data_IF_853308028514
#
_entry.id   IF_853308028514
#
_cell.length_a   1.000
_cell.length_b   1.000
_cell.length_c   1.000
_cell.angle_alpha   90.00
_cell.angle_beta   90.00
_cell.angle_gamma   90.00
#
_symmetry.space_group_name_H-M   'P 1'
#
loop_
_entity.id
_entity.type
_entity.pdbx_description
1 polymer ?
#
# COMPACT_ATOMS: atom_id res chain seq x y z
N UNK A 1 2.98 -39.30 -9.18
CA UNK A 1 2.28 -38.85 -8.01
C UNK A 1 1.12 -39.74 -7.78
N UNK A 2 0.68 -40.47 -6.41
CA UNK A 2 0.01 -42.04 -6.60
C UNK A 2 -1.30 -41.02 -6.55
N UNK A 3 -2.16 -41.30 -7.32
CA UNK A 3 -3.45 -40.63 -7.73
C UNK A 3 -4.66 -41.74 -6.55
N UNK A 4 -4.38 -42.42 -6.02
CA UNK A 4 -4.70 -42.99 -4.94
C UNK A 4 -4.76 -42.87 -3.59
N UNK A 5 -3.75 -41.96 -3.08
CA UNK A 5 -3.58 -41.47 -2.12
C UNK A 5 -4.96 -40.52 -1.37
N UNK A 6 -5.16 -40.90 0.12
CA UNK A 6 -6.10 -40.23 0.58
C UNK A 6 -6.20 -38.65 0.85
N UNK A 7 -4.59 -37.94 0.63
CA UNK A 7 -5.04 -36.48 0.53
C UNK A 7 -4.67 -36.20 -0.87
N UNK A 8 -4.35 -36.66 -1.72
CA UNK A 8 -4.22 -36.64 -3.56
C UNK A 8 -4.93 -35.14 -3.09
N UNK A 9 -5.13 -34.20 -3.79
CA UNK A 9 -5.77 -32.51 -4.60
C UNK A 9 -5.30 -32.12 -6.19
N UNK A 10 -6.61 -32.72 -6.68
CA UNK A 10 -6.54 -32.55 -8.04
C UNK A 10 -6.41 -30.95 -8.39
N UNK A 11 -4.81 -30.67 -9.26
CA UNK A 11 -5.11 -29.22 -9.92
C UNK A 11 -6.16 -29.45 -11.06
N UNK A 12 -7.17 -28.32 -10.58
CA UNK A 12 -8.26 -27.90 -11.70
C UNK A 12 -7.58 -26.82 -12.68
N UNK A 13 -6.93 -26.29 -12.41
CA UNK A 13 -5.87 -25.32 -13.17
C UNK A 13 -4.96 -25.71 -14.15
N UNK A 14 -5.21 -26.37 -15.33
CA UNK A 14 -4.27 -26.95 -16.19
C UNK A 14 -3.63 -25.19 -16.91
N UNK A 15 -2.13 -25.41 -16.45
CA UNK A 15 -1.34 -24.33 -16.71
C UNK A 15 -1.19 -23.81 -18.53
N UNK A 16 -2.03 -23.61 -19.26
CA UNK A 16 -1.30 -23.15 -20.30
C UNK A 16 -0.51 -22.10 -20.93
N UNK A 17 0.54 -22.44 -21.59
CA UNK A 17 1.58 -21.33 -22.28
C UNK A 17 1.12 -20.65 -22.98
N UNK A 18 1.37 -19.25 -23.19
CA UNK A 18 1.08 -18.11 -23.74
C UNK A 18 0.01 -18.20 -25.35
N UNK A 19 -0.95 -17.40 -25.07
CA UNK A 19 -1.67 -17.50 -26.42
C UNK A 19 -1.19 -17.40 -27.78
N UNK A 20 -1.60 -17.62 -28.73
CA UNK A 20 -1.05 -17.51 -30.14
C UNK A 20 -2.04 -16.73 -30.84
N UNK A 21 -3.13 -16.12 -30.54
CA UNK A 21 -4.06 -15.21 -31.23
C UNK A 21 -4.57 -13.74 -30.76
N UNK A 22 -3.78 -12.99 -31.79
CA UNK A 22 -3.64 -11.61 -31.78
C UNK A 22 -5.02 -10.78 -32.07
N UNK A 23 -5.77 -11.66 -32.78
CA UNK A 23 -7.08 -11.10 -33.68
C UNK A 23 -7.78 -11.11 -32.19
N UNK A 24 -8.22 -11.41 -31.31
CA UNK A 24 -9.45 -11.30 -30.05
C UNK A 24 -9.46 -10.21 -29.43
N UNK A 25 -8.22 -9.15 -29.90
CA UNK A 25 -8.01 -8.16 -29.28
C UNK A 25 -8.88 -7.03 -29.86
N UNK A 26 -9.72 -6.98 -31.43
CA UNK A 26 -9.54 -6.53 -32.24
C UNK A 26 -11.71 -6.28 -32.21
N UNK A 27 -12.21 -6.74 -31.51
CA UNK A 27 -13.53 -7.57 -31.72
C UNK A 27 -13.88 -6.12 -30.16
N UNK A 28 -13.67 -6.42 -29.16
CA UNK A 28 -13.95 -5.74 -27.85
C UNK A 28 -14.12 -4.37 -28.22
N UNK A 29 -13.45 -3.28 -28.80
CA UNK A 29 -13.40 -2.42 -29.63
C UNK A 29 -14.75 -1.83 -30.36
N UNK A 30 -15.29 -2.98 -31.01
CA UNK A 30 -16.02 -2.93 -32.51
C UNK A 30 -17.32 -3.17 -31.51
N UNK A 31 -17.65 -4.08 -30.53
CA UNK A 31 -18.76 -4.48 -29.90
C UNK A 31 -19.66 -3.60 -29.19
N UNK A 32 -18.30 -2.61 -28.50
CA UNK A 32 -18.85 -1.13 -27.76
C UNK A 32 -19.57 -0.43 -28.82
N UNK A 33 -18.77 -0.22 -29.98
CA UNK A 33 -19.18 1.15 -31.11
C UNK A 33 -20.61 0.76 -31.58
N UNK A 34 -21.12 -0.75 -32.06
CA UNK A 34 -22.32 -1.57 -31.85
C UNK A 34 -23.25 -0.93 -31.23
N UNK A 35 -22.93 -0.78 -29.72
CA UNK A 35 -23.88 -0.67 -28.65
C UNK A 35 -24.48 0.91 -28.75
N UNK A 36 -23.42 1.28 -28.74
CA UNK A 36 -23.19 3.16 -28.81
C UNK A 36 -24.12 3.51 -29.70
N UNK A 37 -23.88 2.57 -31.65
CA UNK A 37 -24.61 3.22 -32.15
C UNK A 37 -26.35 2.70 -31.96
N UNK A 38 -26.05 2.35 -31.52
CA UNK A 38 -27.66 1.35 -31.13
C UNK A 38 -29.06 2.42 -29.93
N UNK A 39 -27.78 2.83 -29.26
CA UNK A 39 -28.70 4.33 -28.37
C UNK A 39 -28.61 5.02 -28.89
N UNK A 40 -28.27 5.36 -30.00
CA UNK A 40 -28.58 6.74 -30.79
C UNK A 40 -30.27 6.97 -31.27
N UNK A 41 -30.87 6.03 -31.47
CA UNK A 41 -31.97 5.97 -32.60
C UNK A 41 -33.03 5.51 -31.90
N UNK A 42 -33.72 6.27 -31.38
CA UNK A 42 -35.43 6.35 -30.87
C UNK A 42 -36.23 6.53 -32.22
N UNK A 43 -36.74 5.51 -32.43
CA UNK A 43 -37.76 5.24 -33.17
C UNK A 43 -39.37 5.08 -31.76
N UNK A 44 -40.68 5.78 -32.20
CA UNK A 44 -41.15 5.40 -31.39
C UNK A 44 -42.10 3.82 -31.58
N UNK A 45 -42.49 2.98 -30.71
CA UNK A 45 -43.24 1.55 -30.99
C UNK A 45 -44.51 1.74 -31.52
N UNK A 46 -44.25 0.71 -32.56
CA UNK A 46 -45.69 0.82 -33.35
C UNK A 46 -47.00 0.62 -32.22
N UNK A 47 -48.38 0.45 -33.10
CA UNK A 47 -49.64 0.81 -31.90
C UNK A 47 -49.58 -1.11 -31.99
N UNK A 48 -50.63 -1.57 -30.91
CA UNK A 48 -50.76 -2.90 -31.03
C UNK A 48 -51.82 -3.26 -31.62
N UNK A 49 -51.92 -4.68 -32.32
CA UNK A 49 -53.10 -5.20 -33.42
C UNK A 49 -54.48 -5.30 -32.48
N UNK A 50 -55.45 -5.59 -33.01
CA UNK A 50 -56.66 -5.69 -32.34
C UNK A 50 -56.86 -7.10 -31.96
N UNK A 51 -57.36 -6.82 -30.62
CA UNK A 51 -57.96 -8.08 -30.04
C UNK A 51 -59.26 -8.35 -30.91
N UNK A 52 -59.23 -9.82 -31.31
CA UNK A 52 -60.29 -10.71 -31.33
C UNK A 52 -60.61 -11.38 -30.37
N UNK A 53 -62.03 -11.11 -30.04
CA UNK A 53 -62.91 -11.98 -28.53
C UNK A 53 -62.62 -13.24 -29.57
N UNK A 54 -61.91 -14.49 -29.08
CA UNK A 54 -62.03 -16.07 -28.56
C UNK A 54 -61.52 -16.58 -27.61
N UNK A 55 -62.08 -17.13 -26.75
CA UNK A 55 -61.12 -17.42 -25.71
C UNK A 55 -61.87 -19.24 -25.94
N UNK A 56 -61.06 -19.96 -26.66
CA UNK A 56 -60.92 -21.52 -26.94
C UNK A 56 -60.65 -21.89 -25.21
N UNK A 57 -60.89 -22.10 -23.99
CA UNK A 57 -60.38 -22.81 -22.91
C UNK A 57 -59.52 -24.54 -23.32
N UNK A 58 -58.74 -24.13 -23.88
CA UNK A 58 -58.33 -25.68 -23.73
C UNK A 58 -57.94 -25.90 -22.10
N UNK A 59 -57.86 -26.85 -21.19
CA UNK A 59 -57.42 -26.87 -19.64
C UNK A 59 -56.16 -28.15 -20.50
N UNK A 60 -55.10 -27.64 -20.10
CA UNK A 60 -53.80 -27.98 -20.01
C UNK A 60 -54.00 -28.26 -17.72
N UNK A 61 -54.48 -29.59 -17.50
CA UNK A 61 -54.31 -29.73 -16.11
C UNK A 61 -52.46 -29.46 -15.39
N UNK A 62 -52.64 -28.25 -14.78
CA UNK A 62 -51.53 -27.79 -14.23
C UNK A 62 -51.46 -28.73 -12.50
N UNK A 63 -50.36 -29.77 -12.80
CA UNK A 63 -50.47 -30.67 -11.75
C UNK A 63 -49.83 -29.84 -10.31
N UNK A 64 -51.05 -29.63 -9.38
CA UNK A 64 -50.92 -28.69 -8.33
C UNK A 64 -50.07 -29.61 -7.44
N UNK A 65 -48.96 -28.98 -7.12
CA UNK A 65 -48.10 -29.16 -6.41
C UNK A 65 -48.50 -30.12 -4.80
N UNK A 66 -48.24 -31.17 -4.69
CA UNK A 66 -48.54 -31.45 -3.13
C UNK A 66 -48.49 -30.50 -2.32
N UNK A 67 -49.42 -29.87 -1.30
CA UNK A 67 -49.81 -28.67 -0.29
C UNK A 67 -48.39 -28.60 0.74
N UNK A 68 -47.66 -30.14 1.02
CA UNK A 68 -46.87 -30.28 2.18
C UNK A 68 -45.58 -29.86 1.38
N UNK A 69 -45.44 -29.71 0.16
CA UNK A 69 -44.03 -29.66 -0.56
C UNK A 69 -43.95 -28.33 -0.75
N UNK A 70 -45.23 -27.71 -1.27
CA UNK A 70 -45.21 -26.34 -0.80
C UNK A 70 -44.86 -25.35 0.19
N UNK A 71 -45.46 -25.79 1.49
CA UNK A 71 -45.46 -25.59 2.55
C UNK A 71 -43.70 -25.36 2.65
N UNK A 72 -43.15 -26.86 2.69
CA UNK A 72 -41.36 -27.36 2.84
C UNK A 72 -40.56 -26.34 2.39
N UNK A 73 -40.83 -25.94 0.88
CA UNK A 73 -40.23 -25.01 0.01
C UNK A 73 -40.66 -23.60 0.56
N UNK A 74 -41.29 -23.07 0.89
CA UNK A 74 -41.87 -21.77 1.67
C UNK A 74 -40.94 -21.96 2.85
N UNK A 75 -40.94 -22.70 3.65
CA UNK A 75 -39.86 -23.02 5.20
C UNK A 75 -38.44 -22.76 4.41
N UNK A 76 -38.39 -23.44 3.71
CA UNK A 76 -36.93 -23.56 3.09
C UNK A 76 -36.35 -22.19 2.47
N UNK A 77 -37.09 -21.66 2.02
CA UNK A 77 -37.02 -20.37 1.63
C UNK A 77 -36.89 -19.33 2.45
N UNK A 78 -37.70 -19.15 3.56
CA UNK A 78 -37.08 -18.32 4.73
C UNK A 78 -35.79 -18.89 5.45
N UNK A 79 -35.92 -19.95 5.32
CA UNK A 79 -34.21 -20.02 6.31
C UNK A 79 -33.28 -19.64 5.63
N UNK A 80 -33.00 -19.77 4.24
CA UNK A 80 -32.01 -19.78 3.29
C UNK A 80 -32.25 -17.59 3.06
N UNK A 81 -33.12 -17.35 3.29
CA UNK A 81 -33.24 -15.57 3.33
C UNK A 81 -32.10 -15.70 4.69
N UNK A 82 -33.19 -15.85 5.59
CA UNK A 82 -32.45 -15.48 7.24
C UNK A 82 -30.53 -16.18 6.82
N UNK A 83 -30.37 -16.76 6.63
CA UNK A 83 -29.19 -17.53 6.56
C UNK A 83 -28.47 -16.23 5.55
N UNK A 84 -28.52 -15.84 4.46
CA UNK A 84 -28.50 -14.87 3.71
C UNK A 84 -28.59 -13.29 3.95
N UNK A 85 -29.47 -12.89 5.07
CA UNK A 85 -29.28 -11.75 5.87
C UNK A 85 -28.40 -11.75 6.89
N UNK A 86 -28.25 -12.98 7.44
CA UNK A 86 -26.63 -13.08 8.80
C UNK A 86 -25.27 -13.34 8.16
N UNK A 87 -25.28 -14.11 6.67
CA UNK A 87 -23.97 -13.89 5.91
C UNK A 87 -23.53 -12.56 5.60
N UNK A 88 -24.94 -12.02 5.11
CA UNK A 88 -24.57 -10.43 4.43
C UNK A 88 -23.83 -9.50 5.93
N UNK A 89 -24.61 -9.56 6.45
CA UNK A 89 -23.73 -8.76 7.93
C UNK A 89 -22.56 -9.28 8.79
N UNK A 90 -22.41 -10.56 8.66
CA UNK A 90 -20.87 -10.87 8.85
C UNK A 90 -19.80 -10.49 8.29
N UNK A 91 -20.60 -10.43 6.50
CA UNK A 91 -19.19 -9.73 5.57
C UNK A 91 -19.16 -8.72 5.65
N UNK A 92 -20.10 -7.91 5.82
CA UNK A 92 -19.77 -6.04 6.48
C UNK A 92 -19.00 -6.48 7.73
N UNK A 93 -19.57 -6.65 8.76
CA UNK A 93 -18.74 -6.81 10.06
C UNK A 93 -17.22 -7.13 9.76
N UNK A 94 -16.97 -8.06 8.73
CA UNK A 94 -16.08 -8.82 8.49
C UNK A 94 -14.86 -7.50 7.80
N UNK A 95 -15.85 -7.14 7.04
CA UNK A 95 -15.32 -5.84 5.90
C UNK A 95 -14.51 -4.56 6.75
N UNK A 96 -15.51 -3.99 7.87
CA UNK A 96 -15.09 -2.95 8.71
C UNK A 96 -13.98 -3.34 9.85
N UNK A 97 -14.38 -4.76 10.42
CA UNK A 97 -13.00 -4.91 11.16
C UNK A 97 -11.35 -4.99 10.22
N UNK A 98 -11.92 -5.24 8.96
CA UNK A 98 -10.15 -5.59 8.22
C UNK A 98 -10.43 -4.01 8.10
N UNK A 99 -11.06 -3.34 7.77
CA UNK A 99 -11.05 -1.50 7.31
C UNK A 99 -10.06 -1.08 8.60
N UNK A 100 -10.45 -1.30 10.07
CA UNK A 100 -9.97 -0.81 10.67
C UNK A 100 -8.96 -0.78 11.14
N UNK A 101 -8.61 -2.68 11.10
CA UNK A 101 -7.36 -3.66 11.69
C UNK A 101 -6.13 -3.00 10.18
N UNK A 102 -6.29 -2.57 8.95
CA UNK A 102 -5.63 -2.12 7.89
C UNK A 102 -5.08 -0.76 8.47
N UNK A 103 -5.97 0.04 9.37
CA UNK A 103 -5.72 1.44 9.82
C UNK A 103 -4.94 1.82 10.94
N UNK A 104 -4.76 0.24 11.92
CA UNK A 104 -4.22 0.50 12.78
C UNK A 104 -3.03 0.19 12.42
N UNK A 105 -2.32 -1.06 11.66
CA UNK A 105 -1.52 -1.60 11.39
C UNK A 105 -0.80 -0.24 10.36
N UNK A 106 -1.54 0.41 9.91
CA UNK A 106 -0.78 1.70 9.09
C UNK A 106 -0.41 2.88 9.89
N UNK A 107 -1.20 2.83 11.22
CA UNK A 107 -0.43 3.41 12.16
C UNK A 107 0.96 3.50 13.43
N UNK A 108 0.76 1.71 13.00
CA UNK A 108 1.55 1.16 13.72
C UNK A 108 3.03 1.08 13.31
N UNK A 109 3.09 1.16 12.15
CA UNK A 109 4.32 1.40 11.42
C UNK A 109 4.82 2.95 11.25
N UNK A 110 6.08 2.69 11.70
CA UNK A 110 7.12 4.20 11.96
C UNK A 110 7.70 4.22 10.82
N UNK A 111 6.94 5.41 10.21
CA UNK A 111 7.54 5.80 9.05
C UNK A 111 7.53 7.66 9.25
N UNK A 112 8.44 8.37 8.20
CA UNK A 112 8.41 9.78 8.37
C UNK A 112 7.08 10.28 7.93
N UNK A 113 5.98 9.72 7.29
CA UNK A 113 4.82 10.12 7.14
C UNK A 113 3.86 10.51 8.46
N UNK A 114 4.20 9.01 9.02
CA UNK A 114 3.42 8.93 10.15
C UNK A 114 4.10 10.05 11.36
N UNK A 115 5.57 10.33 11.70
CA UNK A 115 5.85 10.71 12.49
C UNK A 115 5.97 12.23 12.37
N UNK A 116 5.99 12.96 10.79
CA UNK A 116 6.09 14.00 10.67
C UNK A 116 4.76 15.05 11.58
N UNK A 117 3.27 14.51 11.49
CA UNK A 117 2.61 15.58 11.98
C UNK A 117 3.19 15.64 13.75
N UNK A 118 3.79 14.79 14.19
CA UNK A 118 4.30 15.12 15.82
C UNK A 118 5.56 15.50 15.70
N UNK A 119 5.44 17.06 15.48
CA UNK A 119 6.57 18.15 15.16
C UNK A 119 7.65 17.84 16.69
N UNK A 120 6.55 17.41 18.08
CA UNK A 120 7.71 17.34 19.08
C UNK A 120 8.84 16.17 18.85
N UNK A 121 7.72 14.84 18.76
CA UNK A 121 8.96 13.44 18.07
C UNK A 121 9.35 13.86 17.25
N UNK A 122 9.06 14.44 15.83
CA UNK A 122 10.20 14.76 14.98
C UNK A 122 10.96 15.52 14.90
N UNK A 123 10.85 16.59 15.93
CA UNK A 123 12.53 17.12 15.98
C UNK A 123 13.06 16.29 17.15
N UNK A 124 12.59 15.84 18.51
CA UNK A 124 13.11 14.83 19.14
C UNK A 124 14.35 14.00 17.90
N UNK A 125 13.69 13.01 17.23
CA UNK A 125 14.30 11.55 16.68
C UNK A 125 14.94 13.00 15.61
N UNK A 126 15.16 13.50 14.88
CA UNK A 126 15.85 14.08 13.65
C UNK A 126 16.78 15.51 14.00
N UNK A 127 16.21 16.34 14.81
CA UNK A 127 17.18 17.40 15.45
C UNK A 127 16.59 18.61 14.56
N UNK A 128 15.73 18.72 13.66
CA UNK A 128 15.03 19.36 12.70
C UNK A 128 13.58 19.60 12.58
N UNK A 129 13.58 20.93 12.39
CA UNK A 129 12.19 21.08 11.91
C UNK A 129 11.94 20.29 10.79
N UNK A 130 9.87 20.16 10.31
CA UNK A 130 10.24 19.36 9.58
C UNK A 130 10.34 20.36 8.27
N UNK A 131 10.09 21.66 8.13
CA UNK A 131 10.34 22.67 7.28
C UNK A 131 12.06 22.55 6.62
N UNK A 132 12.59 22.54 7.47
CA UNK A 132 14.33 22.23 7.20
C UNK A 132 14.45 20.83 6.67
N UNK A 133 13.99 20.01 7.07
CA UNK A 133 13.96 18.25 6.83
C UNK A 133 13.35 18.52 5.17
N UNK A 134 12.58 19.03 4.83
CA UNK A 134 11.88 19.19 3.31
C UNK A 134 12.76 20.08 2.50
N UNK A 135 13.35 20.87 3.34
CA UNK A 135 14.23 21.84 2.86
C UNK A 135 15.42 20.92 2.09
N UNK A 136 16.35 20.02 2.72
CA UNK A 136 17.42 19.35 2.76
C UNK A 136 16.88 17.97 1.71
N UNK A 137 15.78 17.71 1.86
CA UNK A 137 15.12 16.40 1.41
C UNK A 137 14.92 17.03 0.13
N UNK A 138 14.63 18.67 -0.65
CA UNK A 138 14.38 18.69 -1.91
C UNK A 138 15.84 19.15 -2.31
N UNK A 139 17.05 19.25 -1.63
CA UNK A 139 18.32 19.63 -1.99
C UNK A 139 19.12 18.34 -2.50
N UNK A 140 18.21 16.93 -2.10
CA UNK A 140 19.06 15.91 -1.86
C UNK A 140 18.18 15.02 -2.89
N UNK A 141 17.11 14.63 -3.36
CA UNK A 141 16.59 13.81 -4.31
C UNK A 141 17.20 13.97 -5.53
N UNK A 142 17.85 15.18 -5.91
CA UNK A 142 18.15 14.94 -7.46
C UNK A 142 20.22 14.03 -7.30
N UNK A 143 20.53 13.76 -6.44
CA UNK A 143 21.74 13.07 -6.21
C UNK A 143 21.58 12.06 -5.57
N UNK A 144 20.85 11.61 -4.81
CA UNK A 144 20.35 10.68 -3.67
C UNK A 144 19.80 8.64 -4.99
N UNK A 145 20.51 8.27 -4.45
CA UNK A 145 19.54 6.91 -5.12
C UNK A 145 18.45 6.37 -4.08
N UNK A 146 17.64 5.86 -4.37
CA UNK A 146 16.63 5.01 -3.64
C UNK A 146 17.18 3.65 -3.53
N UNK A 147 17.15 3.10 -2.66
CA UNK A 147 17.86 1.97 -2.29
C UNK A 147 17.08 0.84 -2.07
N UNK A 148 15.86 1.18 -1.57
CA UNK A 148 14.49 0.13 -1.63
C UNK A 148 13.56 1.06 -1.85
N UNK A 149 12.61 0.14 -2.69
CA UNK A 149 11.39 0.33 -2.74
C UNK A 149 10.42 0.42 -1.96
N UNK A 150 10.60 -0.25 -0.84
CA UNK A 150 10.04 -0.29 0.44
C UNK A 150 9.50 0.92 1.58
N UNK A 151 10.61 1.50 1.07
CA UNK A 151 10.75 3.38 1.98
C UNK A 151 10.55 4.27 0.76
N UNK A 152 9.90 5.49 1.45
CA UNK A 152 10.02 6.29 0.17
C UNK A 152 11.66 7.49 0.35
N UNK A 153 11.50 8.47 0.06
CA UNK A 153 12.86 8.79 -0.13
C UNK A 153 12.95 9.86 1.13
N UNK A 154 12.10 9.98 1.55
CA UNK A 154 11.44 10.71 3.06
C UNK A 154 12.42 9.75 4.64
N UNK A 155 12.09 8.77 3.94
CA UNK A 155 11.91 7.71 5.07
C UNK A 155 13.47 7.52 5.15
N UNK A 156 14.24 7.08 3.75
CA UNK A 156 15.28 7.65 3.40
C UNK A 156 16.37 8.04 4.43
N UNK A 157 15.97 9.81 4.22
CA UNK A 157 16.71 11.04 4.74
C UNK A 157 16.02 10.58 6.66
N UNK A 158 15.04 10.60 6.83
CA UNK A 158 14.46 10.70 7.84
C UNK A 158 15.27 9.35 8.79
N UNK A 159 15.72 8.13 8.54
CA UNK A 159 16.45 7.41 8.98
C UNK A 159 17.76 7.79 9.18
N UNK A 160 18.56 8.07 8.64
CA UNK A 160 19.64 8.45 8.43
C UNK A 160 20.29 9.76 9.73
N UNK A 161 19.18 11.18 9.75
CA UNK A 161 18.81 11.87 10.69
C UNK A 161 18.50 11.10 12.09
N UNK A 162 18.05 10.16 12.09
CA UNK A 162 17.76 9.32 13.43
C UNK A 162 18.77 8.65 13.90
N UNK A 163 19.72 8.16 12.92
CA UNK A 163 21.14 7.30 13.54
C UNK A 163 22.13 8.42 13.72
N UNK A 164 22.22 9.59 12.85
CA UNK A 164 23.12 10.51 13.25
C UNK A 164 23.18 11.39 14.60
N UNK A 165 21.64 11.31 14.86
CA UNK A 165 21.14 12.01 16.00
C UNK A 165 21.07 11.34 17.46
N UNK A 166 20.57 9.97 17.35
CA UNK A 166 20.46 8.98 18.26
C UNK A 166 21.54 8.06 18.39
N UNK A 167 22.27 8.10 17.49
CA UNK A 167 23.29 6.65 17.27
C UNK A 167 22.99 5.39 17.85
N UNK A 168 21.56 4.89 17.06
CA UNK A 168 20.90 3.94 17.00
C UNK A 168 21.49 3.20 16.18
N UNK A 169 21.39 1.49 16.91
CA UNK A 169 22.04 0.37 16.04
C UNK A 169 21.19 0.26 14.57
N UNK A 170 21.96 -0.03 13.76
CA UNK A 170 21.35 -0.57 12.54
C UNK A 170 19.84 -1.58 12.61
N UNK A 171 20.50 -2.79 13.42
CA UNK A 171 19.32 -3.59 13.51
C UNK A 171 18.12 -3.24 14.24
N UNK A 172 17.78 -2.48 15.52
CA UNK A 172 17.03 -1.15 15.98
C UNK A 172 15.88 -0.51 15.05
N UNK A 173 17.10 0.27 13.72
CA UNK A 173 16.37 0.85 13.00
C UNK A 173 15.56 -0.42 11.73
N UNK A 174 16.27 -1.17 11.73
CA UNK A 174 15.65 -2.60 10.55
C UNK A 174 14.51 -2.92 11.24
N UNK A 175 14.80 -2.99 12.39
CA UNK A 175 12.84 -3.57 12.99
C UNK A 175 11.88 -2.78 12.94
N UNK A 176 12.76 -1.48 13.10
CA UNK A 176 11.44 -0.59 13.45
C UNK A 176 10.89 -0.22 11.79
N UNK A 177 11.65 -0.24 11.28
CA UNK A 177 11.06 0.14 9.62
C UNK A 177 10.76 -0.79 8.77
N UNK A 178 10.48 -2.21 9.72
CA UNK A 178 10.65 -3.41 8.84
C UNK A 178 11.14 -3.85 7.22
N UNK A 179 12.60 -3.70 7.73
CA UNK A 179 13.43 -3.62 6.17
C UNK A 179 14.44 -4.67 7.39
N UNK A 180 15.34 -4.92 6.42
CA UNK A 180 16.92 -5.85 6.52
C UNK A 180 17.84 -5.06 7.02
N UNK A 181 18.41 -5.51 8.35
CA UNK A 181 20.02 -4.41 8.27
C UNK A 181 20.69 -4.38 7.71
N UNK A 182 20.81 -4.75 6.68
CA UNK A 182 21.35 -4.82 5.24
C UNK A 182 21.25 -3.71 4.50
N UNK A 183 19.56 -3.78 4.23
CA UNK A 183 19.01 -2.29 3.96
C UNK A 183 19.50 -1.01 4.58
N UNK A 184 19.33 -0.73 5.78
CA UNK A 184 19.24 0.50 6.90
C UNK A 184 21.01 0.74 6.30
N UNK A 185 21.95 -0.45 6.37
CA UNK A 185 23.60 -0.29 6.13
C UNK A 185 23.76 0.64 4.41
N UNK A 186 22.90 -0.27 3.33
CA UNK A 186 22.69 0.21 2.42
C UNK A 186 22.35 1.88 2.27
N UNK A 187 21.64 2.47 2.91
CA UNK A 187 21.00 3.38 2.66
C UNK A 187 22.20 4.36 3.81
N UNK A 188 22.18 4.06 4.44
CA UNK A 188 23.66 4.99 5.41
C UNK A 188 24.58 4.79 4.27
N UNK A 189 25.35 4.14 3.67
CA UNK A 189 26.13 3.85 2.94
C UNK A 189 25.92 4.86 1.55
N UNK A 190 25.03 4.91 0.92
CA UNK A 190 24.38 5.42 -0.32
C UNK A 190 24.20 7.16 -0.05
N UNK A 191 23.79 7.15 1.24
CA UNK A 191 23.59 9.06 1.44
C UNK A 191 24.14 9.34 2.12
N UNK A 192 24.79 9.07 3.16
CA UNK A 192 26.05 10.03 3.69
C UNK A 192 27.28 10.59 2.94
N UNK A 193 27.55 9.71 1.87
CA UNK A 193 28.64 9.92 0.78
C UNK A 193 27.55 11.66 0.13
N UNK A 194 26.43 11.61 -0.16
CA UNK A 194 25.69 12.63 -0.88
C UNK A 194 25.45 13.61 0.01
N UNK A 195 25.36 13.33 1.68
CA UNK A 195 24.63 13.88 2.40
C UNK A 195 25.81 14.90 3.01
N UNK A 196 27.45 14.20 2.83
CA UNK A 196 28.31 14.95 3.45
C UNK A 196 28.95 16.32 2.49
N UNK A 197 29.14 15.74 1.00
CA UNK A 197 29.59 16.14 0.12
C UNK A 197 28.22 17.93 0.06
N UNK A 198 26.92 17.43 -0.20
CA UNK A 198 25.59 18.84 -0.25
C UNK A 198 26.01 19.73 1.17
N UNK A 199 26.10 19.09 2.20
CA UNK A 199 26.42 19.65 3.64
C UNK A 199 28.16 20.90 3.48
N UNK A 200 28.91 19.87 2.71
CA UNK A 200 30.00 20.82 3.31
C UNK A 200 29.99 22.16 3.52
N UNK A 201 29.32 23.00 2.80
CA UNK A 201 29.36 24.55 2.32
C UNK A 201 28.66 24.99 3.74
N UNK A 202 27.25 24.32 3.85
CA UNK A 202 27.20 24.94 5.26
C UNK A 202 27.89 25.05 6.71
N UNK A 203 29.14 23.95 7.03
CA UNK A 203 30.04 23.67 7.67
C UNK A 203 31.18 24.14 7.79
N UNK A 204 31.13 26.00 8.18
CA UNK A 204 32.07 26.88 8.72
C UNK A 204 33.23 25.83 9.89
N UNK A 205 33.96 25.18 9.39
CA UNK A 205 35.22 24.79 9.95
C UNK A 205 36.22 26.14 10.73
N UNK A 206 36.52 26.35 12.01
CA UNK A 206 37.14 27.10 12.14
C UNK A 206 38.80 26.55 11.79
N UNK A 207 39.96 28.08 11.58
CA UNK A 207 40.99 27.88 11.57
C UNK A 207 41.65 27.09 12.05
N UNK A 208 43.02 26.52 12.74
CA UNK A 208 43.87 25.45 12.96
C UNK A 208 44.22 26.41 14.21
N UNK A 209 44.86 28.13 13.64
CA UNK A 209 45.12 29.01 14.70
C UNK A 209 44.14 29.68 15.26
N UNK A 210 43.09 29.70 14.67
CA UNK A 210 41.83 30.07 15.61
C UNK A 210 41.25 29.19 16.49
N UNK A 211 41.20 27.58 16.73
CA UNK A 211 41.04 26.28 17.35
C UNK A 211 42.44 26.64 18.46
N UNK A 212 43.37 27.05 18.32
CA UNK A 212 44.35 27.26 19.19
C UNK A 212 44.61 28.15 19.80
N UNK A 213 44.34 29.36 19.73
CA UNK A 213 43.58 30.38 20.42
C UNK A 213 42.93 30.47 21.67
N UNK A 214 41.75 29.91 21.07
CA UNK A 214 40.28 29.19 22.07
C UNK A 214 40.89 28.33 23.16
N UNK A 215 41.65 27.16 22.60
CA UNK A 215 41.68 26.14 23.22
C UNK A 215 42.12 26.77 24.86
N UNK A 216 41.89 25.77 26.05
CA UNK A 216 42.58 26.03 27.27
C UNK A 216 43.62 25.63 27.30
N UNK A 217 44.02 25.95 28.69
CA UNK A 217 45.97 26.17 28.79
C UNK A 217 46.31 24.36 28.95
N UNK A 218 45.30 23.98 29.39
CA UNK A 218 45.76 22.50 30.01
C UNK A 218 45.30 21.53 29.06
N UNK A 219 44.69 21.72 28.10
CA UNK A 219 44.33 20.80 26.77
C UNK A 219 45.13 21.40 25.61
N UNK A 220 45.71 22.57 26.03
CA UNK A 220 46.41 22.77 24.78
C UNK A 220 48.06 22.32 24.94
N UNK A 221 48.37 21.77 25.95
CA UNK A 221 49.68 21.45 26.59
C UNK A 221 49.68 19.90 26.39
N UNK A 222 48.51 19.26 26.15
CA UNK A 222 48.35 17.61 26.37
C UNK A 222 47.81 17.66 24.86
N UNK A 223 47.09 18.19 24.32
CA UNK A 223 46.50 18.15 22.52
C UNK A 223 46.69 18.98 21.66
N UNK A 224 48.08 19.52 21.49
CA UNK A 224 48.52 20.31 20.61
C UNK A 224 48.21 20.24 19.00
N UNK A 225 47.50 19.14 18.78
CA UNK A 225 46.85 18.80 17.17
C UNK A 225 45.30 18.48 17.20
N UNK A 226 44.99 18.99 18.23
CA UNK A 226 43.49 18.69 18.59
C UNK A 226 42.80 19.81 17.38
N UNK A 227 41.88 19.83 16.87
CA UNK A 227 40.67 20.24 15.67
C UNK A 227 39.43 20.48 16.39
N UNK A 228 38.69 18.82 16.98
CA UNK A 228 37.67 19.15 17.38
C UNK A 228 37.47 18.74 18.90
N UNK A 229 36.43 18.99 19.61
CA UNK A 229 36.09 18.04 20.90
C UNK A 229 34.83 17.52 21.08
N UNK A 230 34.49 16.29 20.22
CA UNK A 230 33.07 15.30 20.12
C UNK A 230 32.83 15.03 21.64
N UNK A 231 31.94 15.94 22.63
CA UNK A 231 31.17 15.31 23.65
C UNK A 231 30.23 14.00 23.67
#
# INVERSE_FOLDING_TARGET
MDSESPDFVPSVFVYKKHSQRPEGKIERPSRKRKRDERETVTQPAPPPPPVDDTCTVEETAEAMVPQKDYEDLVTKHGQLQEECVSLRKECEQLRDENAKLKEKLKNAHFTCSTVKPDLTQFVFLTGLTTVIFDWLLGKLVGSVKKVTHKLSLEDHLFIILIKLRMGISNRYLAYKFNVTDSTISGICRSWLAVMAHCLQPLIKWPSKQAVLKHMTKIFKRNFQRCRCITV
#
